data_IF_430650361336
#
_entry.id   IF_430650361336
#
_cell.length_a   1.000
_cell.length_b   1.000
_cell.length_c   1.000
_cell.angle_alpha   90.00
_cell.angle_beta   90.00
_cell.angle_gamma   90.00
#
_symmetry.space_group_name_H-M   'P 1'
#
loop_
_entity.id
_entity.type
_entity.pdbx_description
1 polymer ?
#
# COMPACT_ATOMS: atom_id res chain seq x y z
N UNK A 1 -16.54 28.71 62.44
CA UNK A 1 -15.85 29.87 61.74
C UNK A 1 -14.41 28.67 60.91
N UNK A 2 -14.85 28.34 59.95
CA UNK A 2 -14.65 28.06 58.54
C UNK A 2 -13.17 28.58 58.31
N UNK A 3 -12.71 27.76 57.84
CA UNK A 3 -11.63 26.90 57.27
C UNK A 3 -10.38 28.73 56.42
N UNK A 4 -9.66 28.31 56.42
CA UNK A 4 -8.14 28.15 55.40
C UNK A 4 -6.98 28.80 55.57
N UNK A 5 -5.99 27.92 55.08
CA UNK A 5 -4.65 28.68 54.29
C UNK A 5 -3.05 28.01 55.24
N UNK A 6 -2.00 27.65 54.36
CA UNK A 6 -0.74 27.83 54.70
C UNK A 6 -0.20 26.01 54.99
N UNK A 7 0.48 25.31 53.65
CA UNK A 7 1.26 26.03 52.52
C UNK A 7 1.32 24.35 52.35
N UNK A 8 2.04 24.01 50.70
CA UNK A 8 2.30 23.22 50.36
C UNK A 8 3.67 22.81 49.93
N UNK A 9 4.34 21.88 50.24
CA UNK A 9 5.23 21.54 49.22
C UNK A 9 5.54 19.88 49.67
N UNK A 10 4.69 19.26 48.57
CA UNK A 10 5.00 17.93 47.74
C UNK A 10 5.67 17.98 46.38
N UNK A 11 7.20 18.19 46.26
CA UNK A 11 8.25 18.26 45.33
C UNK A 11 7.34 16.56 44.55
N UNK A 12 6.51 16.29 43.33
CA UNK A 12 6.67 15.67 42.76
C UNK A 12 7.69 15.81 41.85
N UNK A 13 9.10 15.23 41.70
CA UNK A 13 9.66 15.14 40.72
C UNK A 13 9.10 13.94 39.71
N UNK A 14 8.70 14.83 38.91
CA UNK A 14 8.40 14.28 37.55
C UNK A 14 9.46 13.97 36.78
N UNK A 15 9.90 12.34 36.94
CA UNK A 15 11.07 11.88 36.26
C UNK A 15 10.47 11.98 34.35
N UNK A 16 10.67 13.16 34.11
CA UNK A 16 10.26 12.69 32.01
C UNK A 16 11.19 11.38 31.36
N UNK A 17 10.48 10.19 31.71
CA UNK A 17 11.29 8.80 31.12
C UNK A 17 11.32 9.45 29.49
N UNK A 18 12.68 10.25 28.87
CA UNK A 18 13.14 9.91 27.39
C UNK A 18 12.71 8.45 26.79
N UNK A 19 11.74 8.29 26.67
CA UNK A 19 11.20 7.21 26.04
C UNK A 19 12.56 7.21 24.53
N UNK A 20 13.55 6.68 24.59
CA UNK A 20 14.46 6.33 23.72
C UNK A 20 13.51 5.66 22.31
N UNK A 21 13.30 6.33 21.56
CA UNK A 21 12.92 6.05 20.26
C UNK A 21 13.73 4.77 19.78
N UNK A 22 13.60 3.52 19.76
CA UNK A 22 14.46 2.50 19.16
C UNK A 22 14.34 2.81 17.84
N UNK A 23 14.92 3.62 16.96
CA UNK A 23 14.80 3.20 15.63
C UNK A 23 14.90 1.76 14.83
N UNK A 24 13.93 1.68 14.43
CA UNK A 24 13.76 0.08 13.91
C UNK A 24 15.05 0.28 13.20
N UNK A 25 16.17 -1.17 12.98
CA UNK A 25 16.56 -1.14 12.31
C UNK A 25 16.46 -1.81 11.24
N UNK A 26 16.31 -0.60 9.64
CA UNK A 26 15.88 -0.94 8.57
C UNK A 26 16.40 -2.42 8.06
N UNK A 27 15.25 -3.32 7.66
CA UNK A 27 16.01 -4.59 7.02
C UNK A 27 16.31 -4.89 5.41
N UNK A 28 17.04 -3.54 4.98
CA UNK A 28 17.22 -3.29 4.39
C UNK A 28 18.34 -2.18 4.55
N UNK A 29 19.86 -2.71 4.38
CA UNK A 29 21.09 -1.90 4.65
C UNK A 29 20.97 -0.70 3.53
N UNK A 30 21.04 0.88 3.93
CA UNK A 30 20.82 1.39 3.67
C UNK A 30 19.49 2.69 3.15
N UNK A 31 18.38 1.98 3.45
CA UNK A 31 16.90 2.90 3.61
C UNK A 31 16.82 3.55 5.10
N UNK A 32 15.98 4.14 5.17
CA UNK A 32 15.14 4.10 6.56
C UNK A 32 13.44 4.08 6.14
N UNK A 33 13.32 3.22 7.36
CA UNK A 33 11.48 2.92 7.45
C UNK A 33 11.39 4.07 8.29
N UNK A 34 9.71 5.24 7.49
CA UNK A 34 9.58 5.90 7.51
C UNK A 34 7.77 5.17 7.78
N UNK A 35 7.19 5.64 8.92
CA UNK A 35 6.08 5.48 9.11
C UNK A 35 5.05 6.45 7.97
N UNK A 36 4.50 5.29 7.49
CA UNK A 36 3.20 5.89 6.34
C UNK A 36 2.13 6.81 6.93
N UNK A 37 1.60 7.51 6.08
CA UNK A 37 0.66 8.39 6.47
C UNK A 37 -0.60 8.25 5.27
N UNK A 38 -1.34 8.20 6.19
CA UNK A 38 -3.11 7.70 4.83
C UNK A 38 -3.57 8.80 4.69
N UNK A 39 -4.41 9.36 4.11
CA UNK A 39 -5.35 10.56 4.26
C UNK A 39 -7.15 9.65 3.19
N UNK A 40 -7.57 9.31 4.25
CA UNK A 40 -8.77 8.04 3.97
C UNK A 40 -9.84 8.77 4.19
N UNK A 41 -11.04 8.52 3.59
CA UNK A 41 -12.71 9.21 4.14
C UNK A 41 -13.35 7.74 5.41
N UNK A 42 -13.57 7.89 6.01
CA UNK A 42 -13.97 7.10 6.95
C UNK A 42 -15.92 6.83 7.46
N UNK A 43 -16.37 7.60 6.45
CA UNK A 43 -17.65 7.08 6.18
C UNK A 43 -17.74 7.41 4.09
N UNK A 44 -18.50 6.67 3.49
CA UNK A 44 -18.42 7.17 2.49
C UNK A 44 -18.60 8.54 1.98
N UNK A 45 -18.17 9.52 1.09
CA UNK A 45 -18.40 11.43 0.99
C UNK A 45 -18.24 11.55 1.90
N UNK A 46 -17.74 11.43 3.03
CA UNK A 46 -17.40 12.13 4.31
C UNK A 46 -15.75 12.68 4.22
N UNK A 47 -15.68 13.46 5.25
CA UNK A 47 -14.43 14.22 5.86
C UNK A 47 -13.50 13.06 6.17
N UNK A 48 -12.09 13.43 5.14
CA UNK A 48 -10.87 12.77 5.19
C UNK A 48 -10.29 12.88 7.04
N UNK A 49 -9.48 11.57 7.07
CA UNK A 49 -8.80 12.26 8.31
C UNK A 49 -7.13 11.25 8.06
N UNK A 50 -5.94 11.51 8.63
CA UNK A 50 -4.73 10.73 7.96
C UNK A 50 -4.21 9.95 9.21
N UNK A 51 -4.42 8.96 8.73
CA UNK A 51 -3.52 7.50 9.71
C UNK A 51 -2.77 7.02 9.06
N UNK A 52 -1.76 6.86 10.30
CA UNK A 52 -0.57 6.59 10.48
C UNK A 52 0.14 4.87 10.58
N UNK A 53 0.90 4.38 9.96
CA UNK A 53 0.99 2.80 9.95
C UNK A 53 0.81 1.87 8.69
N UNK A 54 1.03 0.24 9.08
CA UNK A 54 0.99 -0.06 7.60
C UNK A 54 -0.81 0.42 7.44
N UNK A 55 -1.18 -0.88 6.16
CA UNK A 55 -2.30 -0.79 5.66
C UNK A 55 -3.14 -1.63 6.62
N UNK A 56 -2.42 -2.62 7.85
CA UNK A 56 -3.60 -3.47 8.00
C UNK A 56 -3.62 -2.69 9.47
N UNK A 57 -3.03 -1.61 9.73
CA UNK A 57 -3.04 -0.60 10.92
C UNK A 57 -4.22 0.10 10.76
N UNK A 58 -3.65 0.99 9.50
CA UNK A 58 -4.76 1.90 9.14
C UNK A 58 -6.06 1.22 8.89
N UNK A 59 -6.92 -0.03 8.35
CA UNK A 59 -8.04 -0.79 8.47
C UNK A 59 -8.46 -1.00 9.66
N UNK A 60 -7.37 -1.58 10.82
CA UNK A 60 -7.88 -1.64 12.17
C UNK A 60 -8.34 -0.25 12.90
N UNK A 61 -7.89 0.51 12.37
CA UNK A 61 -8.27 2.19 12.48
C UNK A 61 -9.46 2.58 12.46
N UNK A 62 -9.31 2.40 10.77
CA UNK A 62 -10.64 2.68 9.78
C UNK A 62 -11.78 1.67 10.86
N UNK A 63 -11.86 0.71 10.92
CA UNK A 63 -12.66 -0.39 11.79
C UNK A 63 -12.80 0.08 13.12
N UNK A 64 -11.87 0.46 14.08
CA UNK A 64 -12.64 1.16 15.41
C UNK A 64 -13.17 2.44 14.77
N UNK A 65 -12.91 3.46 14.12
CA UNK A 65 -13.80 4.66 13.98
C UNK A 65 -14.83 4.33 13.00
N UNK A 66 -15.03 3.35 12.06
CA UNK A 66 -16.33 3.25 12.30
C UNK A 66 -17.04 1.75 11.97
N UNK A 67 -17.31 0.73 12.69
CA UNK A 67 -17.69 -0.64 12.75
C UNK A 67 -18.59 -0.80 11.59
N UNK A 68 -18.80 -0.36 10.67
CA UNK A 68 -19.49 -0.46 9.93
C UNK A 68 -18.93 -0.43 8.53
N UNK A 69 -17.38 0.38 8.26
CA UNK A 69 -16.95 0.39 7.34
C UNK A 69 -16.52 -0.60 6.49
N UNK A 70 -16.51 -1.77 6.25
CA UNK A 70 -17.06 -3.01 5.35
C UNK A 70 -18.48 -2.94 4.24
N UNK A 71 -19.30 -2.65 5.02
CA UNK A 71 -20.40 -2.73 4.35
C UNK A 71 -20.89 -1.09 3.78
N UNK A 72 -20.65 -0.21 4.38
CA UNK A 72 -20.56 1.25 3.53
C UNK A 72 -19.74 1.51 2.31
N UNK A 73 -18.39 0.94 2.18
CA UNK A 73 -17.57 1.13 1.19
C UNK A 73 -17.73 0.25 0.55
N UNK A 74 -18.36 -1.39 0.46
CA UNK A 74 -19.02 -2.43 -0.67
C UNK A 74 -20.38 -1.81 -1.24
N UNK A 75 -21.09 -1.11 -1.00
CA UNK A 75 -22.28 -0.44 -1.44
C UNK A 75 -21.90 0.97 -2.63
N UNK A 76 -20.59 0.98 -2.73
CA UNK A 76 -20.05 2.57 -3.62
C UNK A 76 -19.62 1.98 -4.16
N UNK A 77 -19.38 0.69 -4.95
CA UNK A 77 -19.10 0.30 -6.04
C UNK A 77 -20.22 0.40 -7.21
N UNK A 78 -19.85 1.63 -7.98
CA UNK A 78 -20.74 1.52 -9.27
C UNK A 78 -21.07 0.23 -9.65
N UNK A 79 -22.33 -0.31 -9.87
CA UNK A 79 -22.69 -1.51 -10.80
C UNK A 79 -22.44 -0.97 -11.86
N UNK A 80 -21.72 -1.03 -13.06
CA UNK A 80 -21.58 -1.00 -14.40
C UNK A 80 -22.10 -2.16 -14.63
N UNK A 81 -23.53 -2.22 -14.64
CA UNK A 81 -24.42 -3.07 -15.50
C UNK A 81 -23.59 -3.99 -17.10
N UNK A 82 -23.06 -3.98 -17.46
CA UNK A 82 -24.11 -4.72 -19.06
C UNK A 82 -23.73 -6.12 -19.27
N UNK A 83 -24.49 -6.80 -19.84
CA UNK A 83 -24.84 -8.18 -19.54
C UNK A 83 -23.78 -8.78 -20.53
N UNK A 84 -23.58 -10.60 -19.73
CA UNK A 84 -22.82 -11.31 -20.99
C UNK A 84 -23.85 -11.76 -22.28
N UNK A 85 -23.13 -11.46 -23.58
CA UNK A 85 -23.52 -12.45 -24.39
C UNK A 85 -22.36 -13.00 -25.46
N UNK A 86 -22.78 -14.27 -25.19
CA UNK A 86 -21.74 -15.00 -26.13
C UNK A 86 -21.61 -14.76 -27.30
N UNK A 87 -20.90 -13.87 -28.39
CA UNK A 87 -21.16 -14.45 -30.13
C UNK A 87 -19.69 -14.12 -30.36
N UNK A 88 -19.22 -15.54 -30.90
CA UNK A 88 -17.85 -15.65 -31.26
C UNK A 88 -18.13 -14.76 -32.92
N UNK A 89 -17.04 -13.76 -33.13
CA UNK A 89 -16.69 -13.26 -33.88
C UNK A 89 -15.01 -12.84 -34.15
N UNK A 90 -14.01 -13.19 -34.60
CA UNK A 90 -12.74 -12.89 -34.60
C UNK A 90 -12.83 -11.02 -35.11
N UNK A 91 -12.88 -10.48 -34.31
CA UNK A 91 -12.01 -8.79 -34.81
C UNK A 91 -10.53 -8.54 -34.42
N UNK A 92 -10.19 -8.25 -35.28
CA UNK A 92 -8.49 -7.54 -34.83
C UNK A 92 -8.42 -7.02 -34.28
N UNK A 93 -8.69 -6.16 -32.79
CA UNK A 93 -8.63 -5.03 -32.24
C UNK A 93 -7.13 -5.04 -31.27
N UNK A 94 -6.13 -4.79 -32.41
CA UNK A 94 -4.51 -4.08 -31.98
C UNK A 94 -4.24 -3.29 -31.54
N UNK A 95 -5.39 -2.87 -30.22
CA UNK A 95 -5.72 -1.00 -30.10
C UNK A 95 -5.75 -0.86 -28.61
N UNK A 96 -5.02 -1.81 -27.49
CA UNK A 96 -4.90 -1.73 -26.60
C UNK A 96 -3.62 -1.59 -25.14
N UNK A 97 -2.24 -1.86 -26.57
CA UNK A 97 -1.02 -2.87 -26.38
C UNK A 97 -0.13 -1.14 -25.36
N UNK A 98 -0.89 -0.42 -23.97
CA UNK A 98 -0.10 -0.08 -23.83
C UNK A 98 1.47 -0.90 -23.86
N UNK A 99 2.06 0.04 -23.92
CA UNK A 99 3.84 -0.14 -24.10
C UNK A 99 4.00 -1.12 -23.30
N UNK A 100 4.50 -2.45 -23.70
CA UNK A 100 4.93 -3.51 -21.93
C UNK A 100 5.91 -2.55 -21.44
N UNK A 101 5.80 -3.06 -20.01
CA UNK A 101 6.52 -2.05 -19.15
C UNK A 101 7.63 -2.89 -19.26
N UNK A 102 8.69 -1.93 -19.12
CA UNK A 102 10.15 -2.64 -19.10
C UNK A 102 10.37 -3.36 -17.42
N UNK A 103 9.61 -4.14 -17.52
CA UNK A 103 9.60 -5.43 -16.67
C UNK A 103 10.81 -6.39 -16.62
N UNK A 104 11.80 -6.20 -15.34
CA UNK A 104 12.81 -6.78 -15.33
C UNK A 104 12.38 -8.54 -14.63
N UNK A 105 12.86 -9.08 -14.89
CA UNK A 105 12.44 -10.70 -14.21
C UNK A 105 13.73 -11.24 -13.10
N UNK A 106 13.49 -11.98 -12.08
CA UNK A 106 14.47 -13.15 -11.55
C UNK A 106 16.11 -11.81 -10.25
N UNK A 107 15.73 -10.46 -10.33
CA UNK A 107 16.59 -9.53 -9.66
C UNK A 107 16.51 -9.93 -8.43
N UNK A 108 15.28 -10.05 -7.60
CA UNK A 108 15.39 -10.00 -6.14
C UNK A 108 14.80 -11.71 -5.90
N UNK A 109 14.93 -12.51 -4.22
CA UNK A 109 14.64 -13.25 -4.30
C UNK A 109 13.11 -13.63 -4.16
N UNK A 110 12.40 -14.86 -4.30
CA UNK A 110 11.52 -15.21 -4.89
C UNK A 110 10.11 -14.93 -4.28
N UNK A 111 9.24 -14.02 -4.11
CA UNK A 111 7.68 -14.25 -3.87
C UNK A 111 7.12 -15.37 -4.32
N UNK A 112 6.17 -16.28 -3.51
CA UNK A 112 4.86 -17.14 -4.01
C UNK A 112 3.78 -16.60 -4.29
N UNK A 113 3.46 -17.12 -5.80
CA UNK A 113 2.36 -16.64 -6.69
C UNK A 113 1.40 -16.41 -5.79
N UNK A 114 0.56 -17.52 -5.21
CA UNK A 114 -0.92 -17.39 -4.34
C UNK A 114 -0.36 -16.06 -3.21
N UNK A 115 0.40 -15.38 -2.65
CA UNK A 115 0.61 -14.55 -2.30
C UNK A 115 0.52 -13.40 -2.52
N UNK A 116 1.32 -13.40 -3.35
CA UNK A 116 1.19 -12.02 -3.87
C UNK A 116 -0.10 -11.91 -5.33
N UNK A 117 -1.19 -13.11 -5.41
CA UNK A 117 -2.12 -13.08 -5.65
C UNK A 117 -3.50 -12.60 -5.13
N UNK A 118 -3.22 -12.99 -3.58
CA UNK A 118 -3.89 -12.07 -2.68
C UNK A 118 -3.48 -10.74 -2.45
N UNK A 119 -2.43 -10.67 -2.57
CA UNK A 119 -1.72 -8.86 -2.39
C UNK A 119 -2.57 -8.29 -3.87
N UNK A 120 -2.61 -8.70 -4.92
CA UNK A 120 -3.30 -7.96 -6.03
C UNK A 120 -4.32 -7.89 -5.72
N UNK A 121 -5.22 -8.68 -5.33
CA UNK A 121 -6.75 -8.65 -4.98
C UNK A 121 -7.15 -7.57 -4.06
N UNK A 122 -6.25 -7.36 -2.98
CA UNK A 122 -6.31 -6.82 -1.65
C UNK A 122 -5.87 -5.26 -2.72
N UNK A 123 -4.86 -5.22 -3.03
CA UNK A 123 -4.84 -3.34 -3.69
C UNK A 123 -5.97 -2.89 -4.45
N UNK A 124 -6.68 -4.09 -5.77
CA UNK A 124 -7.76 -3.52 -5.81
C UNK A 124 -9.43 -3.47 -5.25
N UNK A 125 -8.99 -3.54 -3.45
CA UNK A 125 -10.32 -3.48 -2.61
C UNK A 125 -10.04 -2.13 -1.87
N UNK A 126 -8.48 -1.29 -2.54
CA UNK A 126 -8.10 -0.33 -1.67
C UNK A 126 -8.89 1.02 -2.29
N UNK A 127 -9.85 1.56 -2.11
CA UNK A 127 -10.24 2.96 -2.31
C UNK A 127 -9.00 4.40 -1.76
N UNK A 128 -9.04 4.88 -2.66
CA UNK A 128 -7.77 6.30 -2.52
C UNK A 128 -6.83 6.26 -3.54
N UNK A 129 -6.28 7.08 -3.17
CA UNK A 129 -5.16 7.94 -4.02
C UNK A 129 -3.79 7.78 -3.55
N UNK A 130 -2.56 6.75 -4.20
CA UNK A 130 -1.87 6.70 -3.38
C UNK A 130 -0.45 7.60 -3.37
N UNK A 131 -0.10 8.16 -2.30
CA UNK A 131 1.08 8.99 -2.72
C UNK A 131 2.68 8.41 -2.00
N UNK A 132 3.27 9.29 -2.83
CA UNK A 132 4.92 8.53 -2.33
C UNK A 132 5.71 9.34 -2.24
N UNK A 133 6.06 10.19 -1.35
CA UNK A 133 7.32 11.39 -1.29
C UNK A 133 8.38 11.07 -2.33
N UNK A 134 9.27 12.59 -2.72
CA UNK A 134 10.42 12.29 -3.86
C UNK A 134 11.14 11.58 -3.62
N UNK A 135 11.21 10.76 -4.30
CA UNK A 135 12.73 9.88 -4.99
C UNK A 135 13.58 10.77 -4.79
N UNK A 136 15.01 10.24 -5.59
CA UNK A 136 14.47 8.73 -6.31
C UNK A 136 14.66 7.49 -5.11
N UNK A 137 14.37 6.62 -5.44
CA UNK A 137 14.45 5.02 -4.56
C UNK A 137 13.39 5.36 -3.64
N UNK A 138 12.49 6.27 -3.23
CA UNK A 138 11.56 6.25 -2.37
C UNK A 138 10.59 5.27 -2.36
N UNK A 139 10.37 3.65 -1.44
CA UNK A 139 9.72 2.82 -2.05
C UNK A 139 9.48 2.40 -0.36
N UNK A 140 7.72 1.65 -0.40
CA UNK A 140 7.15 1.11 0.13
C UNK A 140 6.58 -0.01 -0.03
N UNK A 141 6.45 -0.80 1.07
CA UNK A 141 5.49 -1.91 1.00
C UNK A 141 3.89 -2.01 1.22
N UNK A 142 3.26 -1.62 -0.04
CA UNK A 142 1.84 -1.52 -0.10
C UNK A 142 1.01 -3.49 0.34
N UNK A 143 1.54 -4.36 0.04
CA UNK A 143 1.31 -5.32 0.34
C UNK A 143 2.38 -6.22 0.89
N UNK A 144 1.95 -7.25 2.29
CA UNK A 144 2.97 -8.42 2.67
C UNK A 144 1.60 -9.40 2.57
N UNK A 145 2.30 -10.08 2.76
CA UNK A 145 1.53 -11.29 3.21
C UNK A 145 2.94 -13.11 3.07
N UNK A 146 2.90 -13.34 4.49
CA UNK A 146 4.05 -14.19 4.87
C UNK A 146 5.35 -14.36 4.13
N UNK A 147 5.55 -14.72 2.86
CA UNK A 147 6.93 -14.75 2.93
C UNK A 147 6.89 -14.02 1.38
N UNK A 148 6.15 -12.75 1.19
CA UNK A 148 5.89 -12.44 -0.66
C UNK A 148 5.32 -10.86 -0.19
N UNK A 149 6.01 -9.64 -1.08
CA UNK A 149 5.93 -9.02 -0.76
C UNK A 149 5.36 -7.79 -2.49
N UNK A 150 4.58 -6.92 -2.22
CA UNK A 150 4.53 -6.41 -3.18
C UNK A 150 4.62 -4.52 -3.39
N UNK A 151 5.86 -4.12 -3.71
CA UNK A 151 6.45 -2.86 -3.35
C UNK A 151 6.50 -1.84 -4.62
N UNK A 152 6.01 -0.44 -4.15
CA UNK A 152 5.54 0.59 -4.54
C UNK A 152 6.85 1.78 -4.48
N UNK A 153 7.42 2.28 -5.51
CA UNK A 153 8.79 2.93 -5.75
C UNK A 153 8.57 4.12 -6.57
N UNK A 154 8.97 5.22 -6.11
CA UNK A 154 8.62 6.45 -6.75
C UNK A 154 10.34 6.73 -6.93
N UNK A 155 10.67 7.16 -8.35
CA UNK A 155 12.00 7.65 -8.45
C UNK A 155 12.02 9.07 -9.03
N UNK A 156 10.88 9.40 -9.40
CA UNK A 156 10.67 10.97 -9.18
C UNK A 156 11.45 11.64 -8.28
N UNK A 157 11.90 13.13 -8.42
CA UNK A 157 12.60 13.75 -7.71
C UNK A 157 10.98 14.99 -6.97
N UNK A 158 10.10 14.45 -6.82
CA UNK A 158 9.24 14.91 -6.65
C UNK A 158 7.78 13.92 -6.16
N UNK A 159 6.63 14.23 -5.24
CA UNK A 159 5.74 13.83 -4.66
C UNK A 159 5.18 13.00 -5.65
N UNK A 160 4.66 11.96 -5.70
CA UNK A 160 3.83 10.75 -6.55
C UNK A 160 2.39 10.27 -6.49
N UNK A 161 1.94 11.16 -7.33
CA UNK A 161 0.15 10.57 -6.50
C UNK A 161 -0.18 9.54 -7.80
N UNK A 162 -0.53 8.41 -7.24
CA UNK A 162 -1.42 7.33 -8.78
C UNK A 162 -2.90 7.49 -8.37
N UNK A 163 -3.69 7.31 -9.95
CA UNK A 163 -5.39 7.55 -9.90
C UNK A 163 -5.66 6.34 -8.88
N UNK A 164 -4.94 5.62 -8.35
CA UNK A 164 -5.76 4.67 -7.87
C UNK A 164 -4.75 3.03 -7.03
N UNK A 165 -4.91 2.71 -6.26
CA UNK A 165 -3.85 1.17 -6.00
C UNK A 165 -4.18 0.49 -6.99
N UNK A 166 -5.35 0.15 -8.06
CA UNK A 166 -4.93 -0.70 -9.18
C UNK A 166 -4.00 -0.53 -10.29
N UNK A 167 -3.56 0.70 -9.88
CA UNK A 167 -2.09 1.23 -10.75
C UNK A 167 -1.06 0.34 -10.56
N UNK A 168 -0.78 0.12 -8.85
CA UNK A 168 0.08 -0.97 -8.43
C UNK A 168 -0.27 -2.57 -8.57
N UNK A 169 -1.52 -2.70 -8.27
CA UNK A 169 -2.36 -3.93 -8.71
C UNK A 169 -1.68 -4.50 -10.30
N UNK A 170 -1.62 -3.64 -11.04
CA UNK A 170 -1.57 -3.73 -12.32
C UNK A 170 0.06 -4.33 -13.01
N UNK A 171 0.82 -3.09 -12.34
CA UNK A 171 1.95 -3.20 -12.42
C UNK A 171 2.35 -4.91 -11.74
N UNK A 172 1.87 -5.42 -10.70
CA UNK A 172 2.47 -6.57 -10.05
C UNK A 172 1.64 -7.31 -11.15
N UNK A 173 0.65 -7.31 -11.31
CA UNK A 173 0.15 -8.39 -12.00
C UNK A 173 0.85 -8.67 -13.74
N UNK A 174 1.41 -7.45 -14.44
CA UNK A 174 2.12 -7.69 -15.40
C UNK A 174 3.98 -8.16 -15.00
N UNK A 175 3.97 -7.97 -13.91
CA UNK A 175 5.68 -8.67 -13.74
C UNK A 175 5.21 -10.58 -13.29
N UNK A 176 3.67 -10.46 -12.50
CA UNK A 176 3.62 -12.56 -12.40
C UNK A 176 3.24 -12.81 -14.20
N UNK A 177 2.95 -12.50 -14.77
CA UNK A 177 2.18 -12.36 -16.34
C UNK A 177 3.57 -12.96 -16.91
N UNK A 178 4.70 -11.81 -16.68
CA UNK A 178 5.80 -12.09 -17.41
C UNK A 178 6.83 -12.53 -16.97
N UNK A 179 7.06 -12.96 -15.50
CA UNK A 179 8.12 -13.41 -15.13
C UNK A 179 7.87 -14.91 -14.15
N UNK A 180 6.75 -15.20 -14.26
CA UNK A 180 5.98 -16.81 -14.14
C UNK A 180 6.47 -17.21 -14.75
N UNK A 181 7.35 -18.33 -15.06
CA UNK A 181 7.76 -19.23 -15.91
C UNK A 181 7.61 -20.55 -15.22
N UNK A 182 6.67 -21.69 -15.02
CA UNK A 182 6.69 -23.07 -14.49
C UNK A 182 7.00 -23.01 -13.31
N UNK A 183 6.63 -22.35 -12.56
CA UNK A 183 6.99 -22.44 -11.09
C UNK A 183 5.79 -22.21 -10.28
N UNK A 184 6.07 -21.72 -8.63
CA UNK A 184 4.78 -20.97 -7.67
C UNK A 184 5.69 -19.97 -6.96
N UNK A 185 6.92 -19.53 -7.71
CA UNK A 185 7.34 -18.63 -7.41
C UNK A 185 8.37 -17.95 -7.95
N UNK A 186 8.84 -16.66 -7.99
CA UNK A 186 9.04 -15.38 -8.44
C UNK A 186 9.46 -13.95 -8.26
N UNK A 187 10.03 -12.94 -9.03
CA UNK A 187 10.52 -12.32 -8.56
C UNK A 187 10.53 -11.12 -10.03
N UNK A 188 9.86 -9.64 -9.27
CA UNK A 188 10.69 -9.22 -10.82
C UNK A 188 9.84 -7.15 -10.54
N UNK A 189 10.62 -6.73 -11.63
CA UNK A 189 10.15 -5.05 -11.27
C UNK A 189 9.78 -4.50 -12.76
N UNK A 190 8.79 -3.75 -12.69
CA UNK A 190 7.89 -3.32 -13.71
C UNK A 190 8.33 -1.60 -13.59
N UNK A 191 8.94 -0.92 -14.59
CA UNK A 191 9.35 0.42 -14.63
C UNK A 191 8.43 1.13 -15.80
N UNK A 192 7.80 2.24 -15.40
CA UNK A 192 6.52 3.41 -15.45
C UNK A 192 7.57 4.35 -16.25
N UNK A 193 7.46 4.95 -17.70
CA UNK A 193 7.99 5.66 -18.26
C UNK A 193 7.96 7.15 -17.47
N UNK A 194 6.44 7.41 -16.52
CA UNK A 194 6.89 8.59 -15.41
C UNK A 194 7.28 8.25 -13.89
N UNK A 195 8.54 7.06 -14.14
CA UNK A 195 9.50 7.36 -13.29
C UNK A 195 8.78 6.96 -11.55
N UNK A 196 8.23 5.72 -12.05
CA UNK A 196 7.70 4.50 -10.63
C UNK A 196 7.97 4.03 -11.17
N UNK A 197 8.07 2.37 -9.99
CA UNK A 197 7.45 1.14 -10.29
C UNK A 197 7.34 0.49 -9.62
N UNK A 198 6.95 -0.90 -10.47
CA UNK A 198 6.31 -1.62 -9.05
C UNK A 198 7.23 -3.38 -9.13
N UNK A 199 7.57 -2.90 -7.79
CA UNK A 199 8.42 -4.63 -7.43
C UNK A 199 7.60 -5.87 -6.60
N UNK A 200 7.71 -6.82 -7.34
CA UNK A 200 7.64 -8.08 -6.53
C UNK A 200 8.90 -8.95 -5.98
N UNK A 201 8.51 -9.19 -5.07
CA UNK A 201 9.78 -9.95 -4.14
C UNK A 201 9.59 -10.72 -2.52
N UNK A 202 10.42 -11.03 -2.34
CA UNK A 202 10.47 -12.28 -0.97
C UNK A 202 10.70 -10.99 0.10
N UNK A 203 9.79 -11.31 1.13
CA UNK A 203 9.94 -9.82 2.24
C UNK A 203 9.19 -11.25 3.33
N UNK A 204 10.27 -10.95 4.51
CA UNK A 204 9.31 -11.51 5.61
C UNK A 204 8.34 -10.67 6.03
N UNK A 205 7.36 -11.18 6.04
CA UNK A 205 5.69 -11.01 6.84
C UNK A 205 5.48 -11.31 8.22
#
# INVERSE_FOLDING_TARGET
MFERWLVYLKLALFCLTLHQVQADESPIEGYSIEEFSWEVETTPGGPTVVLNGTVEKVLSQLREINPNYEAEFATVVPESDHPAEHTAEEEDTSSHLAKRGDVVCGKFPSAYESDIDRGIKYLRSVPGKPQRGPGPGSCGQVSCSWSSAIWWCNDNTFTKVLPSFNNIADGAQLIKNTCLHGGQTFSGQDFHDDKWNTIVRFNKC
#
